data_IF_752987837876
#
_entry.id   IF_752987837876
#
_cell.length_a   1.000
_cell.length_b   1.000
_cell.length_c   1.000
_cell.angle_alpha   90.00
_cell.angle_beta   90.00
_cell.angle_gamma   90.00
#
_symmetry.space_group_name_H-M   'P 1'
#
loop_
_entity.id
_entity.type
_entity.pdbx_description
1 polymer ?
#
# COMPACT_ATOMS: atom_id res chain seq x y z
N UNK A 1 33.57 26.18 22.77
CA UNK A 1 33.01 25.07 21.70
C UNK A 1 32.50 25.24 21.03
N UNK A 2 32.59 25.29 19.30
CA UNK A 2 32.25 25.20 18.38
C UNK A 2 30.48 24.92 18.08
N UNK A 3 29.40 25.22 18.66
CA UNK A 3 28.20 24.55 18.42
C UNK A 3 28.38 23.93 16.57
N UNK A 4 28.21 22.55 16.53
CA UNK A 4 28.10 22.12 15.87
C UNK A 4 26.89 21.38 15.42
N UNK A 5 26.07 22.35 14.68
CA UNK A 5 24.74 21.98 14.90
C UNK A 5 24.61 21.04 13.38
N UNK A 6 24.36 19.71 13.40
CA UNK A 6 24.43 18.84 12.16
C UNK A 6 23.93 19.54 11.00
N UNK A 7 24.17 19.84 10.34
CA UNK A 7 23.67 20.61 8.75
C UNK A 7 23.05 19.45 8.40
N UNK A 8 21.66 19.69 7.86
CA UNK A 8 20.88 18.90 7.18
C UNK A 8 21.13 18.31 6.03
N UNK A 9 21.32 17.38 6.20
CA UNK A 9 21.90 16.56 4.53
C UNK A 9 21.28 17.44 3.26
N UNK A 10 21.99 17.72 2.55
CA UNK A 10 21.38 17.88 0.94
C UNK A 10 20.56 17.01 0.18
N UNK A 11 19.41 17.40 -0.23
CA UNK A 11 18.48 16.71 -0.97
C UNK A 11 19.03 15.14 -1.85
N UNK A 12 18.72 13.90 -1.50
CA UNK A 12 19.69 13.14 -2.02
C UNK A 12 20.70 12.51 -1.55
N UNK A 13 21.33 13.38 -0.51
CA UNK A 13 22.23 12.37 0.46
C UNK A 13 21.76 11.66 1.65
N UNK A 14 22.99 10.07 2.09
CA UNK A 14 22.53 8.92 2.67
C UNK A 14 22.77 9.73 3.92
N UNK A 15 21.54 9.60 4.57
CA UNK A 15 22.16 9.86 6.40
C UNK A 15 22.66 8.64 6.62
N UNK A 16 24.07 8.99 7.54
CA UNK A 16 24.91 7.99 8.10
C UNK A 16 24.21 7.10 9.32
N UNK A 17 24.40 5.82 8.67
CA UNK A 17 23.28 5.02 9.92
C UNK A 17 24.26 5.06 11.35
N UNK A 18 23.77 5.58 12.20
CA UNK A 18 24.39 5.31 13.64
C UNK A 18 25.18 4.13 13.98
N UNK A 19 26.55 4.39 14.86
CA UNK A 19 26.98 3.62 15.16
C UNK A 19 26.36 2.29 16.20
N UNK A 20 25.22 3.02 17.02
CA UNK A 20 24.24 2.17 17.76
C UNK A 20 22.90 1.81 17.63
N UNK A 21 22.89 1.75 16.17
CA UNK A 21 21.44 1.91 15.41
C UNK A 21 21.71 0.46 14.16
N UNK A 22 22.38 -0.40 14.61
CA UNK A 22 23.05 -1.62 13.38
C UNK A 22 21.64 -1.71 12.89
N UNK A 23 21.41 -1.80 11.48
CA UNK A 23 20.48 -2.44 10.74
C UNK A 23 21.41 -3.29 9.57
N UNK A 24 20.51 -4.19 9.64
CA UNK A 24 21.40 -5.69 8.78
C UNK A 24 20.36 -5.59 7.39
N UNK A 25 20.60 -5.47 6.84
CA UNK A 25 19.46 -5.92 5.35
C UNK A 25 20.02 -6.89 4.67
N UNK A 26 18.92 -7.67 4.57
CA UNK A 26 18.70 -8.91 3.71
C UNK A 26 19.39 -9.07 2.07
N UNK A 27 18.17 -7.81 1.85
CA UNK A 27 18.99 -7.14 0.37
C UNK A 27 19.49 -6.56 0.16
N UNK A 28 20.48 -6.11 -0.13
CA UNK A 28 21.27 -4.30 -0.44
C UNK A 28 20.90 -3.61 -0.89
N UNK A 29 19.79 -3.75 -1.84
CA UNK A 29 19.04 -2.84 -2.09
C UNK A 29 17.86 -1.85 -1.53
N UNK A 30 17.58 -2.61 -0.35
CA UNK A 30 16.91 -2.35 0.53
C UNK A 30 16.85 -1.06 1.41
N UNK A 31 18.53 -1.13 1.24
CA UNK A 31 19.41 0.17 1.98
C UNK A 31 19.33 1.57 1.38
N UNK A 32 18.57 1.56 0.06
CA UNK A 32 18.29 2.94 -1.09
C UNK A 32 16.67 2.98 -0.71
N UNK A 33 16.27 2.28 0.24
CA UNK A 33 14.31 2.08 0.08
C UNK A 33 14.50 3.70 1.21
N UNK A 34 13.22 4.74 0.69
CA UNK A 34 12.66 5.58 2.07
C UNK A 34 11.31 4.65 2.74
N UNK A 35 12.70 3.99 3.90
CA UNK A 35 11.51 3.98 4.97
C UNK A 35 10.41 4.65 5.98
N UNK A 36 9.32 4.36 5.95
CA UNK A 36 7.87 5.04 6.48
C UNK A 36 7.84 4.29 7.83
N UNK A 37 7.66 4.39 9.24
CA UNK A 37 6.97 4.26 10.14
C UNK A 37 5.74 3.48 10.00
N UNK A 38 5.19 2.12 10.13
CA UNK A 38 4.05 2.10 9.91
C UNK A 38 3.02 2.58 11.25
N UNK A 39 1.76 3.80 10.89
CA UNK A 39 1.21 4.27 11.71
C UNK A 39 0.46 3.56 12.70
N UNK A 40 -0.31 2.59 12.37
CA UNK A 40 -1.10 1.43 13.08
C UNK A 40 0.07 0.70 14.19
N UNK A 41 1.38 0.56 13.97
CA UNK A 41 2.11 -0.17 14.83
C UNK A 41 3.47 1.07 15.10
N UNK A 42 2.55 1.50 16.76
CA UNK A 42 3.58 2.28 17.56
C UNK A 42 4.26 1.78 18.90
N UNK A 43 4.20 0.44 18.75
CA UNK A 43 4.86 -0.47 19.64
C UNK A 43 5.70 -1.65 18.95
N UNK A 44 6.82 -1.68 19.45
CA UNK A 44 7.44 -3.40 19.33
C UNK A 44 6.59 -4.44 18.80
N UNK A 45 6.76 -5.11 17.66
CA UNK A 45 5.99 -6.07 17.00
C UNK A 45 6.70 -7.38 17.10
N UNK A 46 6.02 -8.67 18.08
CA UNK A 46 6.51 -9.82 17.82
C UNK A 46 6.62 -10.41 16.25
N UNK A 47 7.85 -11.27 16.06
CA UNK A 47 8.05 -11.94 14.73
C UNK A 47 6.90 -12.18 14.20
N UNK A 48 5.60 -12.83 14.62
CA UNK A 48 4.73 -13.81 14.06
C UNK A 48 3.72 -12.59 14.03
N UNK A 49 3.47 -11.67 14.71
CA UNK A 49 2.90 -10.67 14.18
C UNK A 49 3.37 -10.00 12.46
N UNK A 50 4.41 -9.39 12.76
CA UNK A 50 5.38 -9.30 11.65
C UNK A 50 5.16 -10.02 10.30
N UNK A 51 5.52 -11.39 10.21
CA UNK A 51 4.98 -12.18 9.59
C UNK A 51 4.11 -12.15 9.06
N UNK A 52 2.31 -12.13 9.70
CA UNK A 52 1.23 -12.15 8.92
C UNK A 52 1.08 -10.70 8.37
N UNK A 53 1.82 -9.66 9.09
CA UNK A 53 1.80 -8.09 8.23
C UNK A 53 2.12 -8.41 6.51
N UNK A 54 3.66 -8.68 6.81
CA UNK A 54 4.47 -8.73 5.52
C UNK A 54 3.75 -9.72 4.59
N UNK A 55 3.27 -10.96 5.09
CA UNK A 55 2.52 -11.63 4.12
C UNK A 55 1.23 -10.64 3.44
N UNK A 56 0.61 -9.86 4.25
CA UNK A 56 -0.83 -8.75 3.58
C UNK A 56 -0.05 -8.29 2.93
N UNK A 57 0.88 -6.84 2.95
CA UNK A 57 1.42 -6.04 2.40
C UNK A 57 1.98 -6.31 1.61
N UNK A 58 3.14 -7.51 1.62
CA UNK A 58 3.59 -8.02 0.06
C UNK A 58 2.70 -8.41 -0.48
N UNK A 59 1.79 -9.78 -0.47
CA UNK A 59 1.15 -10.39 -1.58
C UNK A 59 -0.10 -9.18 -2.04
N UNK A 60 -0.04 -8.06 -1.44
CA UNK A 60 -0.69 -6.81 -2.03
C UNK A 60 -0.30 -6.43 -3.72
N UNK A 61 1.36 -6.51 -3.89
CA UNK A 61 1.92 -6.26 -4.96
C UNK A 61 1.54 -6.73 -5.91
N UNK A 62 0.98 -8.27 -5.87
CA UNK A 62 -0.04 -8.57 -7.12
C UNK A 62 -1.35 -7.58 -7.78
N UNK A 63 -2.32 -6.95 -6.94
CA UNK A 63 -3.02 -6.27 -7.01
C UNK A 63 -2.65 -4.91 -7.19
N UNK A 64 -1.26 -4.16 -6.80
CA UNK A 64 -0.56 -2.93 -7.55
C UNK A 64 -0.11 -3.58 -8.69
N UNK A 65 0.37 -4.60 -9.31
CA UNK A 65 0.34 -5.03 -10.32
C UNK A 65 -0.36 -4.78 -11.42
N UNK A 66 -1.41 -5.41 -10.91
CA UNK A 66 -2.72 -5.57 -12.00
C UNK A 66 -3.56 -4.13 -12.36
N UNK A 67 -2.97 -3.25 -11.17
CA UNK A 67 -3.53 -1.98 -11.47
C UNK A 67 -2.09 -0.96 -12.14
N UNK A 68 -1.09 -1.62 -12.78
CA UNK A 68 -0.26 -0.90 -13.46
C UNK A 68 0.84 0.13 -12.74
N UNK A 69 0.39 -0.17 -11.08
CA UNK A 69 1.71 0.85 -10.79
C UNK A 69 3.16 0.48 -10.63
N UNK A 70 3.78 1.65 -10.65
CA UNK A 70 5.15 1.64 -10.73
C UNK A 70 6.29 1.43 -10.20
N UNK A 71 5.54 0.69 -8.66
CA UNK A 71 6.36 0.46 -7.52
C UNK A 71 5.66 -0.95 -6.94
N UNK A 72 6.58 -1.42 -5.80
CA UNK A 72 5.97 -2.31 -4.84
C UNK A 72 6.27 -1.96 -3.59
N UNK A 73 4.85 -2.52 -2.60
CA UNK A 73 5.40 -2.64 -1.01
C UNK A 73 6.00 -3.24 -0.33
N UNK A 74 7.51 -2.83 0.01
CA UNK A 74 8.28 -3.75 0.93
C UNK A 74 8.11 -3.45 2.62
N UNK A 75 8.15 -4.05 2.79
CA UNK A 75 7.89 -4.68 4.76
C UNK A 75 9.21 -4.76 5.36
N UNK A 76 9.96 -4.10 6.00
CA UNK A 76 11.00 -4.48 6.87
C UNK A 76 10.90 -4.72 8.27
N UNK A 77 11.08 -5.27 9.07
CA UNK A 77 11.35 -5.40 10.62
C UNK A 77 12.98 -5.01 11.40
N UNK A 78 13.30 -3.75 11.62
CA UNK A 78 14.06 -3.55 12.31
C UNK A 78 13.83 -2.86 13.68
N UNK A 79 14.71 -3.58 14.09
CA UNK A 79 14.70 -3.49 16.06
C UNK A 79 13.62 -3.55 16.66
N UNK A 80 12.87 -4.27 16.23
CA UNK A 80 11.25 -5.01 16.60
C UNK A 80 9.88 -4.13 16.02
N UNK A 81 10.55 -2.84 15.01
CA UNK A 81 9.69 -1.93 14.52
C UNK A 81 9.14 -2.25 12.80
N UNK A 82 8.15 -2.13 12.46
CA UNK A 82 7.52 -2.62 10.83
C UNK A 82 7.82 -1.06 10.25
N UNK A 83 8.44 -1.08 8.84
CA UNK A 83 8.85 -0.28 8.20
C UNK A 83 8.20 -0.36 6.94
N UNK A 84 7.11 0.53 6.40
CA UNK A 84 6.73 0.25 5.13
C UNK A 84 7.58 1.38 4.43
N UNK A 85 8.53 0.37 2.93
CA UNK A 85 8.90 1.30 1.89
C UNK A 85 8.06 0.70 0.32
N UNK A 86 8.29 1.90 -0.49
CA UNK A 86 7.62 1.78 -1.72
C UNK A 86 8.71 1.68 -2.66
N UNK A 87 9.20 0.75 -3.08
CA UNK A 87 10.52 0.43 -4.22
C UNK A 87 10.11 0.18 -5.34
N UNK A 88 10.75 1.48 -5.99
CA UNK A 88 10.11 1.35 -7.66
C UNK A 88 10.38 0.13 -8.65
N UNK A 89 9.94 -0.86 -9.30
CA UNK A 89 9.77 -1.87 -10.06
C UNK A 89 10.87 -1.62 -11.27
N UNK A 90 10.89 -0.71 -11.01
CA UNK A 90 12.26 -0.11 -12.55
C UNK A 90 12.95 1.24 -12.41
N UNK A 91 14.14 1.15 -10.96
CA UNK A 91 14.48 2.33 -10.97
C UNK A 91 15.28 2.49 -12.13
N UNK A 92 15.29 3.55 -12.92
CA UNK A 92 16.38 3.89 -14.26
C UNK A 92 17.98 3.66 -13.76
N UNK A 93 18.41 3.15 -14.74
CA UNK A 93 20.09 2.96 -14.24
C UNK A 93 20.38 3.73 -13.96
N UNK A 94 21.84 3.72 -12.91
CA UNK A 94 22.31 4.95 -12.02
C UNK A 94 23.12 6.18 -13.62
N UNK A 95 23.02 5.23 -14.82
CA UNK A 95 23.56 6.22 -15.90
C UNK A 95 22.16 7.26 -16.11
N UNK A 96 21.37 6.62 -16.36
CA UNK A 96 19.69 7.40 -16.54
C UNK A 96 19.68 8.48 -15.15
N UNK A 97 19.72 7.84 -14.15
CA UNK A 97 20.01 8.93 -13.02
C UNK A 97 20.82 10.33 -12.86
N UNK A 98 22.01 9.86 -13.84
CA UNK A 98 22.85 10.94 -13.46
C UNK A 98 22.48 11.70 -15.02
N UNK A 99 21.95 11.48 -15.86
CA UNK A 99 21.13 11.68 -17.03
C UNK A 99 20.36 12.85 -16.79
N UNK A 100 19.49 12.84 -16.06
CA UNK A 100 18.03 13.63 -15.28
C UNK A 100 18.68 14.37 -14.58
N UNK A 101 19.61 14.26 -13.98
CA UNK A 101 20.20 14.90 -12.76
C UNK A 101 21.51 16.31 -13.44
N UNK A 102 21.60 15.79 -14.71
CA UNK A 102 22.22 16.70 -15.36
C UNK A 102 21.01 17.75 -16.14
N UNK A 103 19.63 17.48 -16.65
CA UNK A 103 19.08 17.63 -17.34
C UNK A 103 18.48 18.95 -16.66
N UNK A 104 18.35 18.51 -15.04
CA UNK A 104 17.01 19.14 -14.07
C UNK A 104 18.06 20.42 -14.27
N UNK A 105 19.63 20.40 -14.11
CA UNK A 105 20.61 21.34 -13.90
C UNK A 105 20.19 22.00 -14.82
N UNK A 106 20.49 21.97 -16.37
CA UNK A 106 20.78 22.51 -17.12
C UNK A 106 20.00 23.11 -17.67
N UNK A 107 18.52 22.26 -18.04
CA UNK A 107 17.35 23.13 -19.04
C UNK A 107 16.00 22.36 -17.82
N UNK A 108 15.63 23.32 -17.24
CA UNK A 108 14.71 22.58 -15.93
C UNK A 108 13.37 22.58 -16.34
N UNK A 109 13.19 23.50 -17.82
CA UNK A 109 11.92 23.68 -18.45
C UNK A 109 11.55 22.23 -19.30
N UNK A 110 13.16 21.71 -19.78
CA UNK A 110 12.77 20.35 -20.49
C UNK A 110 12.43 19.12 -19.37
N UNK A 111 13.10 19.41 -18.55
CA UNK A 111 13.00 18.14 -17.44
C UNK A 111 11.35 17.99 -17.15
N UNK A 112 10.94 19.37 -16.56
CA UNK A 112 9.52 19.23 -16.28
C UNK A 112 8.16 19.13 -17.71
N UNK A 113 8.53 18.93 -18.63
CA UNK A 113 8.19 18.40 -19.84
C UNK A 113 7.98 17.26 -19.91
N UNK A 114 9.21 16.76 -19.97
CA UNK A 114 9.63 15.07 -19.61
C UNK A 114 8.74 14.46 -18.54
N UNK A 115 8.56 14.83 -17.33
CA UNK A 115 8.43 14.24 -16.48
C UNK A 115 6.73 14.47 -15.97
N UNK A 116 6.08 15.80 -16.86
CA UNK A 116 4.94 15.67 -17.39
C UNK A 116 4.58 14.66 -18.14
N UNK A 117 4.84 14.47 -19.37
CA UNK A 117 4.86 13.72 -20.39
C UNK A 117 4.81 11.89 -19.73
N UNK A 118 6.04 11.90 -18.77
CA UNK A 118 5.97 10.66 -18.18
C UNK A 118 4.87 10.39 -17.32
N UNK A 119 4.31 11.71 -16.57
CA UNK A 119 3.18 11.30 -15.84
C UNK A 119 1.79 11.13 -16.79
N UNK A 120 1.75 11.74 -17.70
CA UNK A 120 0.54 11.85 -18.27
C UNK A 120 0.45 10.22 -19.04
N UNK A 121 1.80 9.57 -19.14
CA UNK A 121 1.57 8.34 -19.56
C UNK A 121 1.06 7.21 -18.68
N UNK A 122 2.08 7.90 -17.17
CA UNK A 122 1.68 6.41 -16.15
C UNK A 122 0.03 6.51 -16.10
N UNK A 123 -0.61 7.91 -16.39
CA UNK A 123 -1.77 7.72 -16.36
C UNK A 123 -2.65 7.23 -17.22
N UNK A 124 -2.29 7.23 -18.50
CA UNK A 124 -3.35 6.36 -19.60
C UNK A 124 -2.59 5.22 -19.13
N UNK A 125 -1.88 4.31 -18.26
CA UNK A 125 -1.18 3.42 -18.55
C UNK A 125 -2.34 2.58 -17.62
N UNK A 126 -2.75 3.20 -16.10
CA UNK A 126 -3.42 3.23 -15.17
C UNK A 126 -5.06 3.24 -15.74
N UNK A 127 -5.42 4.45 -16.06
CA UNK A 127 -6.41 4.00 -16.78
C UNK A 127 -6.76 2.77 -17.49
N UNK A 128 -5.92 2.43 -18.88
CA UNK A 128 -6.61 1.49 -19.39
C UNK A 128 -6.33 0.19 -18.86
N UNK A 129 -5.60 0.51 -18.07
CA UNK A 129 -5.76 -1.46 -16.99
C UNK A 129 -6.83 -1.27 -15.75
N UNK A 130 -7.47 0.06 -15.08
CA UNK A 130 -8.48 0.28 -14.19
C UNK A 130 -9.85 -0.09 -14.58
N UNK A 131 -10.17 0.94 -15.95
CA UNK A 131 -11.22 1.08 -16.76
C UNK A 131 -12.13 -0.30 -17.31
N UNK A 132 -11.50 -1.29 -17.27
CA UNK A 132 -12.22 -2.18 -18.04
C UNK A 132 -12.48 -3.61 -16.94
N UNK A 133 -11.53 -2.92 -15.56
CA UNK A 133 -11.89 -3.67 -14.54
C UNK A 133 -13.36 -2.53 -13.65
N UNK A 134 -13.27 -1.52 -13.83
CA UNK A 134 -14.52 -0.67 -13.32
C UNK A 134 -15.84 -1.20 -13.51
N UNK A 135 -15.53 -0.87 -15.12
CA UNK A 135 -16.83 -1.22 -16.16
C UNK A 135 -17.49 -2.29 -15.58
N UNK A 136 -16.87 -3.72 -15.12
CA UNK A 136 -17.60 -4.78 -14.55
C UNK A 136 -17.07 -4.96 -13.21
N UNK A 137 -17.14 -3.95 -12.31
CA UNK A 137 -16.59 -4.21 -11.38
C UNK A 137 -17.85 -4.93 -10.47
N UNK A 138 -19.03 -4.59 -10.55
CA UNK A 138 -20.19 -5.38 -10.00
C UNK A 138 -19.71 -7.52 -10.18
N UNK A 139 -19.71 -8.00 -11.35
CA UNK A 139 -19.32 -9.40 -11.77
C UNK A 139 -17.95 -9.50 -11.80
N UNK A 140 -17.16 -8.80 -11.16
CA UNK A 140 -16.18 -8.95 -11.11
C UNK A 140 -15.84 -9.17 -9.33
N UNK A 141 -16.66 -8.45 -8.68
CA UNK A 141 -16.76 -8.41 -7.16
C UNK A 141 -17.31 -9.71 -6.52
N UNK A 142 -18.77 -10.24 -7.13
CA UNK A 142 -19.66 -11.34 -6.96
C UNK A 142 -19.06 -12.48 -7.36
N UNK A 143 -18.29 -12.66 -8.25
CA UNK A 143 -18.11 -13.99 -9.21
C UNK A 143 -17.13 -14.15 -8.80
N UNK A 144 -15.52 -13.34 -8.40
CA UNK A 144 -14.25 -13.66 -8.85
C UNK A 144 -14.27 -13.40 -7.49
N UNK A 145 -13.93 -12.01 -6.98
CA UNK A 145 -13.09 -11.87 -5.60
C UNK A 145 -13.63 -12.26 -4.33
N UNK A 146 -15.15 -11.84 -4.26
CA UNK A 146 -16.41 -12.31 -2.89
C UNK A 146 -15.93 -13.94 -2.38
N UNK A 147 -16.40 -14.83 -3.46
CA UNK A 147 -16.03 -16.04 -3.45
C UNK A 147 -14.54 -16.45 -3.03
N UNK A 148 -13.60 -16.30 -3.34
CA UNK A 148 -12.08 -16.32 -2.88
C UNK A 148 -11.97 -15.45 -1.97
N UNK A 149 -12.67 -14.88 -1.43
CA UNK A 149 -12.31 -14.20 -0.07
C UNK A 149 -12.90 -14.52 0.78
N UNK A 150 -14.42 -15.43 0.70
CA UNK A 150 -15.53 -16.08 1.71
C UNK A 150 -14.45 -17.60 1.55
N UNK A 151 -13.28 -18.72 0.90
CA UNK A 151 -13.05 -18.98 0.97
C UNK A 151 -11.57 -19.75 2.08
N UNK A 152 -11.09 -18.11 1.77
CA UNK A 152 -10.01 -18.20 2.77
C UNK A 152 -10.66 -17.73 4.14
N UNK A 153 -11.43 -17.28 4.49
CA UNK A 153 -12.38 -16.96 5.97
C UNK A 153 -13.15 -18.30 6.30
N UNK A 154 -13.45 -19.13 5.47
CA UNK A 154 -14.12 -20.33 6.13
C UNK A 154 -13.03 -21.34 6.59
N UNK A 155 -12.04 -21.01 5.60
CA UNK A 155 -10.28 -21.97 6.29
C UNK A 155 -10.16 -21.49 7.62
N UNK A 156 -10.11 -20.42 8.47
CA UNK A 156 -9.90 -19.72 9.01
C UNK A 156 -11.10 -19.82 10.41
N UNK A 157 -12.18 -19.97 9.73
CA UNK A 157 -13.71 -20.28 10.86
C UNK A 157 -13.75 -21.61 11.31
N UNK A 158 -13.45 -22.41 10.46
CA UNK A 158 -13.63 -24.25 10.58
C UNK A 158 -12.36 -24.81 11.20
N UNK A 159 -11.25 -23.80 11.80
CA UNK A 159 -9.78 -24.17 12.40
C UNK A 159 -10.10 -24.04 14.05
N UNK A 160 -10.15 -25.55 14.15
CA UNK A 160 -9.74 -25.24 15.44
C UNK A 160 -8.15 -25.86 15.98
N UNK A 161 -7.44 -24.28 16.12
CA UNK A 161 -5.92 -24.19 16.88
C UNK A 161 -5.41 -24.75 18.15
N UNK A 162 -6.94 -24.99 18.97
CA UNK A 162 -6.70 -25.69 20.62
C UNK A 162 -6.38 -27.45 20.56
N UNK A 163 -6.79 -27.86 19.38
CA UNK A 163 -7.36 -28.94 18.91
C UNK A 163 -5.92 -29.56 18.36
N UNK A 164 -4.83 -28.78 17.60
CA UNK A 164 -3.78 -29.32 16.80
C UNK A 164 -2.68 -29.11 17.62
N UNK A 165 -2.07 -30.32 17.36
CA UNK A 165 -0.71 -30.73 17.58
C UNK A 165 0.32 -29.65 17.16
N UNK A 166 1.55 -29.28 17.12
CA UNK A 166 2.65 -29.00 17.02
C UNK A 166 2.67 -28.65 15.77
N UNK A 167 2.94 -29.75 14.95
CA UNK A 167 3.28 -29.75 13.49
C UNK A 167 2.49 -29.73 12.70
N UNK A 168 0.83 -29.99 13.52
CA UNK A 168 -0.17 -29.42 12.85
C UNK A 168 -0.43 -27.91 12.29
N UNK A 169 0.23 -27.27 14.01
CA UNK A 169 -0.04 -26.04 14.06
C UNK A 169 1.35 -25.07 12.95
N UNK A 170 2.22 -25.94 12.91
CA UNK A 170 3.40 -25.52 11.65
C UNK A 170 2.79 -25.11 10.61
N UNK A 171 2.10 -26.78 10.42
CA UNK A 171 1.70 -26.53 8.98
C UNK A 171 0.49 -25.74 8.80
N UNK A 172 -0.31 -25.12 9.13
CA UNK A 172 -1.78 -24.59 9.31
C UNK A 172 -1.21 -23.01 9.40
N UNK A 173 0.04 -22.55 10.40
CA UNK A 173 0.63 -20.80 10.46
C UNK A 173 1.18 -20.98 8.63
N UNK A 174 1.79 -22.36 7.92
CA UNK A 174 2.35 -21.91 6.70
C UNK A 174 1.35 -21.94 5.91
N UNK A 175 0.20 -22.33 6.16
CA UNK A 175 -0.76 -22.22 5.00
C UNK A 175 -1.49 -20.49 5.26
N UNK A 176 -1.53 -20.38 6.49
CA UNK A 176 -2.44 -19.42 7.00
C UNK A 176 -1.57 -17.85 5.75
N UNK A 177 -0.27 -17.57 6.25
CA UNK A 177 0.71 -16.94 5.19
C UNK A 177 0.43 -16.79 4.15
N UNK A 178 0.86 -18.04 3.51
CA UNK A 178 -0.17 -18.19 1.83
C UNK A 178 -1.61 -17.40 1.36
N UNK A 179 -2.45 -17.64 2.33
CA UNK A 179 -3.83 -17.25 2.44
C UNK A 179 -3.54 -16.29 2.59
N UNK A 180 -2.88 -15.57 3.34
CA UNK A 180 -2.95 -13.55 4.11
C UNK A 180 -2.11 -12.66 2.66
N UNK A 181 -1.48 -13.86 2.24
CA UNK A 181 -0.73 -13.05 0.89
C UNK A 181 -1.74 -12.95 -0.03
N UNK A 182 -2.22 -14.08 0.06
CA UNK A 182 -3.67 -14.21 -1.51
C UNK A 182 -4.93 -13.23 -1.07
N UNK A 183 -4.93 -12.86 0.36
CA UNK A 183 -5.95 -12.16 0.72
C UNK A 183 -5.30 -10.37 0.68
N UNK A 184 -3.73 -10.60 0.75
CA UNK A 184 -3.26 -9.36 0.39
C UNK A 184 -3.59 -8.66 -1.12
N UNK A 185 -3.66 -9.46 -1.77
CA UNK A 185 -3.07 -9.45 -3.25
C UNK A 185 -5.21 -9.09 -3.85
N UNK A 186 -5.83 -9.54 -3.20
CA UNK A 186 -7.47 -9.69 -3.57
C UNK A 186 -7.92 -8.27 -2.83
N UNK A 187 -7.67 -7.89 -1.60
CA UNK A 187 -7.42 -6.74 -1.31
C UNK A 187 -7.06 -5.32 -2.20
N UNK A 188 -5.86 -5.36 -2.58
CA UNK A 188 -5.53 -4.27 -3.47
C UNK A 188 -5.97 -4.38 -4.93
N UNK A 189 -6.55 -5.28 -5.15
CA UNK A 189 -7.10 -5.69 -6.28
C UNK A 189 -8.92 -5.19 -6.11
N UNK A 190 -9.30 -5.19 -5.12
CA UNK A 190 -10.42 -4.19 -5.28
C UNK A 190 -10.52 -2.79 -5.11
N UNK A 191 -9.50 -2.90 -3.85
CA UNK A 191 -9.07 -1.25 -3.86
C UNK A 191 -8.62 -0.14 -4.46
N UNK A 192 -7.87 -0.83 -5.56
CA UNK A 192 -6.97 0.53 -6.71
C UNK A 192 -8.21 0.74 -7.81
N UNK A 193 -9.59 -0.16 -7.87
CA UNK A 193 -10.28 0.03 -8.90
C UNK A 193 -11.01 1.08 -7.91
N UNK A 194 -11.67 0.99 -7.04
CA UNK A 194 -12.57 2.14 -5.95
C UNK A 194 -11.53 3.45 -5.75
N UNK A 195 -10.26 3.46 -5.13
CA UNK A 195 -9.41 4.53 -5.19
C UNK A 195 -9.61 5.57 -7.06
N UNK A 196 -9.32 4.60 -7.85
CA UNK A 196 -9.06 5.24 -9.21
C UNK A 196 -10.89 6.11 -9.38
N UNK A 197 -11.94 4.80 -9.66
CA UNK A 197 -13.13 5.52 -9.61
C UNK A 197 -13.98 6.69 -8.34
N UNK A 198 -13.38 6.58 -7.08
CA UNK A 198 -13.73 7.61 -6.59
C UNK A 198 -12.84 8.97 -6.96
N UNK A 199 -11.69 9.16 -7.32
CA UNK A 199 -10.70 9.87 -8.22
C UNK A 199 -11.68 10.34 -9.52
N UNK A 200 -11.60 9.67 -10.49
CA UNK A 200 -12.71 10.04 -11.67
C UNK A 200 -13.96 10.76 -11.24
N UNK A 201 -14.50 10.20 -10.28
CA UNK A 201 -16.32 10.75 -9.66
C UNK A 201 -15.66 12.45 -9.21
N UNK A 202 -14.46 12.66 -8.20
CA UNK A 202 -13.99 13.61 -7.66
C UNK A 202 -14.17 15.17 -9.01
N UNK A 203 -13.28 14.25 -9.88
CA UNK A 203 -12.59 15.63 -10.93
C UNK A 203 -14.11 15.69 -12.04
N UNK A 204 -14.76 14.57 -11.81
CA UNK A 204 -15.62 14.67 -12.88
C UNK A 204 -16.85 16.13 -12.41
N UNK A 205 -16.62 15.72 -10.66
CA UNK A 205 -18.30 16.90 -10.02
C UNK A 205 -17.46 18.32 -10.36
N UNK A 206 -16.18 18.03 -10.23
CA UNK A 206 -15.45 19.41 -10.18
C UNK A 206 -15.24 20.27 -11.77
N UNK A 207 -15.26 19.67 -12.61
CA UNK A 207 -15.65 19.75 -14.31
C UNK A 207 -16.92 20.43 -14.31
N UNK A 208 -17.94 19.63 -13.59
CA UNK A 208 -19.56 20.22 -13.94
C UNK A 208 -19.40 21.54 -12.91
N UNK A 209 -18.80 21.90 -12.26
CA UNK A 209 -19.61 23.18 -11.33
C UNK A 209 -18.33 23.74 -10.68
N UNK A 210 -18.22 25.03 -11.65
CA UNK A 210 -17.57 26.07 -11.42
C UNK A 210 -17.70 26.52 -9.69
N UNK A 211 -16.23 26.15 -9.42
CA UNK A 211 -15.56 26.36 -7.72
C UNK A 211 -15.98 25.61 -6.88
N UNK A 212 -16.67 24.78 -7.38
CA UNK A 212 -16.51 23.38 -6.57
C UNK A 212 -15.72 22.72 -5.80
N UNK A 213 -15.10 21.54 -4.65
CA UNK A 213 -14.02 20.82 -4.04
C UNK A 213 -14.33 19.94 -4.15
N UNK A 214 -13.08 19.22 -4.14
CA UNK A 214 -13.13 17.83 -4.47
C UNK A 214 -14.13 17.00 -2.71
N UNK A 215 -14.04 17.90 -1.76
CA UNK A 215 -14.72 17.80 -0.83
C UNK A 215 -16.23 17.99 -0.74
N UNK A 216 -16.78 18.90 -1.92
CA UNK A 216 -18.14 18.87 -2.17
C UNK A 216 -18.90 17.27 -3.04
N UNK A 217 -17.75 16.81 -3.95
CA UNK A 217 -18.28 16.08 -4.16
C UNK A 217 -18.53 14.81 -3.27
N UNK A 218 -17.83 14.43 -2.32
CA UNK A 218 -17.63 13.73 -1.41
C UNK A 218 -18.60 13.53 -0.78
N UNK A 219 -18.82 15.02 -0.34
CA UNK A 219 -20.83 14.60 0.39
C UNK A 219 -21.74 14.20 0.16
N UNK A 220 -21.95 13.57 -1.33
CA UNK A 220 -22.77 13.09 -2.01
C UNK A 220 -22.79 11.97 -1.70
N UNK A 221 -21.31 11.45 -1.10
CA UNK A 221 -21.50 9.83 -0.41
C UNK A 221 -21.18 9.72 0.72
N UNK A 222 -21.71 10.73 1.22
CA UNK A 222 -22.43 10.83 2.62
C UNK A 222 -23.71 9.94 2.59
N UNK A 223 -23.53 9.22 4.23
CA UNK A 223 -24.46 8.54 4.74
C UNK A 223 -25.31 6.78 4.13
N UNK A 224 -24.33 6.54 3.09
CA UNK A 224 -23.80 5.09 2.75
C UNK A 224 -24.06 4.45 3.74
N UNK A 225 -24.56 3.30 3.99
CA UNK A 225 -24.56 2.73 4.99
C UNK A 225 -23.23 1.58 4.77
N UNK A 226 -22.42 0.97 5.22
CA UNK A 226 -20.85 0.19 5.14
C UNK A 226 -20.63 -0.84 6.24
N UNK A 227 -19.74 -1.67 6.24
CA UNK A 227 -20.00 -2.72 7.08
C UNK A 227 -19.06 -1.88 8.33
N UNK A 228 -17.91 -0.79 8.16
CA UNK A 228 -18.18 -0.02 9.16
C UNK A 228 -18.59 0.91 10.38
N UNK A 229 -20.08 1.51 9.26
CA UNK A 229 -21.12 1.89 10.07
C UNK A 229 -21.98 0.93 10.77
N UNK A 230 -22.28 -0.22 10.13
CA UNK A 230 -23.32 -1.37 10.76
C UNK A 230 -22.32 -1.88 11.92
N UNK A 231 -20.99 -2.13 11.67
CA UNK A 231 -20.06 -2.09 13.19
C UNK A 231 -20.18 -1.62 14.48
N UNK A 232 -20.19 -0.14 13.77
CA UNK A 232 -20.32 0.83 15.18
C UNK A 232 -21.71 1.20 15.35
N UNK A 233 -22.72 0.96 14.73
CA UNK A 233 -23.98 0.47 15.71
C UNK A 233 -24.15 -0.29 16.47
N UNK A 234 -23.78 -1.59 16.31
CA UNK A 234 -23.76 -3.24 16.76
C UNK A 234 -23.08 -2.54 17.88
N UNK A 235 -21.72 -2.08 18.21
CA UNK A 235 -21.33 -1.97 19.15
C UNK A 235 -21.72 -0.60 19.81
N UNK A 236 -22.51 0.45 19.40
CA UNK A 236 -22.83 1.48 20.03
C UNK A 236 -24.21 0.45 21.08
N UNK A 237 -25.46 -0.52 19.91
CA UNK A 237 -26.01 -1.09 20.86
C UNK A 237 -26.03 -2.01 21.82
N UNK A 238 -25.02 -2.74 21.86
CA UNK A 238 -24.00 -3.76 23.00
C UNK A 238 -23.78 -2.64 24.32
N UNK A 239 -23.26 -1.17 23.60
CA UNK A 239 -23.66 -0.65 25.39
C UNK A 239 -24.73 0.13 25.44
N UNK A 240 -25.79 0.24 25.28
CA UNK A 240 -26.97 0.41 25.58
C UNK A 240 -27.84 -1.22 26.58
N UNK A 241 -27.58 -2.05 26.47
CA UNK A 241 -27.46 -3.07 26.76
C UNK A 241 -26.85 -3.95 27.33
N UNK A 242 -25.61 -3.35 28.01
CA UNK A 242 -24.25 -4.15 28.99
C UNK A 242 -24.70 -2.69 30.22
#
# INVERSE_FOLDING_TARGET
MSDNKPQAPAPGQLVPTPPDFPVTWDDPQDAKITWLTVPQYKTPIPLLIYAVVKAFMEGGNAGLEKAALPFEARLIRINSFAYLGLAPKGAPPEAVMKAIGFVSRTAPGMFNMMMSKMGDGMSKQQEAALNPIIEKFDTYWNDELLPEIKQHLAYFESSDLRGMSLDQLRAHLTEALKRTDRIGGLHHEALMPMLFAMSQFEEFYCELFDGATTLDALRLTQGLENLTIKSDHGLWQLSRTA
#
